data_IF_007069357678
#
_entry.id   IF_007069357678
#
_cell.length_a   1.000
_cell.length_b   1.000
_cell.length_c   1.000
_cell.angle_alpha   90.00
_cell.angle_beta   90.00
_cell.angle_gamma   90.00
#
_symmetry.space_group_name_H-M   'P 1'
#
loop_
_entity.id
_entity.type
_entity.pdbx_description
1 polymer ?
#
# COMPACT_ATOMS: atom_id res chain seq x y z
N UNK A 1 -6.74 1.89 -6.56
CA UNK A 1 -7.16 2.67 -5.28
C UNK A 1 -9.04 3.29 -5.12
N UNK A 2 -8.92 3.19 -6.65
CA UNK A 2 -10.42 4.30 -6.87
C UNK A 2 -11.40 3.33 -6.31
N UNK A 3 -11.48 1.98 -5.84
CA UNK A 3 -12.74 1.13 -5.78
C UNK A 3 -12.74 1.56 -3.83
N UNK A 4 -11.65 1.56 -2.93
CA UNK A 4 -11.57 1.60 -1.57
C UNK A 4 -11.79 2.90 -1.43
N UNK A 5 -11.80 4.11 -2.17
CA UNK A 5 -12.50 5.26 -2.00
C UNK A 5 -13.40 5.14 -2.11
N UNK A 6 -14.00 4.74 -2.85
CA UNK A 6 -15.51 4.74 -3.17
C UNK A 6 -15.86 4.01 -1.99
N UNK A 7 -15.72 2.92 -1.52
CA UNK A 7 -16.26 2.36 -0.46
C UNK A 7 -16.20 2.87 0.73
N UNK A 8 -15.33 3.54 0.87
CA UNK A 8 -15.22 4.63 2.00
C UNK A 8 -15.99 5.79 2.08
N UNK A 9 -16.47 6.00 0.83
CA UNK A 9 -17.12 7.33 0.87
C UNK A 9 -18.74 7.02 0.44
N UNK A 10 -19.06 5.78 0.34
CA UNK A 10 -20.56 5.07 1.05
C UNK A 10 -20.43 4.36 2.58
N UNK A 11 -19.47 4.77 3.08
CA UNK A 11 -19.39 4.34 4.71
C UNK A 11 -19.02 2.77 4.82
N UNK A 12 -18.51 2.07 3.99
CA UNK A 12 -18.15 0.79 4.22
C UNK A 12 -17.06 1.10 4.35
N UNK A 13 -16.51 0.03 5.37
CA UNK A 13 -14.75 0.12 5.39
C UNK A 13 -14.57 -1.22 4.74
N UNK A 14 -12.48 -0.39 3.88
CA UNK A 14 -12.67 -1.84 2.62
C UNK A 14 -11.63 -2.61 2.91
N UNK A 15 -11.79 -3.48 3.86
CA UNK A 15 -10.85 -4.52 4.51
C UNK A 15 -9.96 -5.06 3.37
N UNK A 16 -10.61 -5.98 2.60
CA UNK A 16 -9.92 -6.28 1.44
C UNK A 16 -9.14 -6.10 0.36
N UNK A 17 -9.38 -4.44 0.30
CA UNK A 17 -8.87 -3.91 -1.06
C UNK A 17 -7.60 -3.09 -0.24
N UNK A 18 -7.92 -2.69 1.28
CA UNK A 18 -6.53 -2.63 1.95
C UNK A 18 -5.55 -3.15 1.98
N UNK A 19 -5.81 -4.67 2.36
CA UNK A 19 -5.17 -5.42 2.25
C UNK A 19 -4.17 -5.83 0.89
N UNK A 20 -4.89 -5.93 -0.41
CA UNK A 20 -5.07 -6.21 -1.54
C UNK A 20 -3.99 -5.08 -1.98
N UNK A 21 -4.08 -3.95 -1.73
CA UNK A 21 -3.24 -2.60 -1.82
C UNK A 21 -2.01 -2.81 -1.46
N UNK A 22 -1.58 -3.47 -0.30
CA UNK A 22 -0.86 -3.45 0.77
C UNK A 22 0.01 -4.52 0.05
N UNK A 23 -0.64 -6.28 -0.37
CA UNK A 23 0.04 -6.57 -0.77
C UNK A 23 0.83 -6.26 -2.13
N UNK A 24 0.10 -5.68 -3.35
CA UNK A 24 1.01 -5.30 -3.92
C UNK A 24 2.09 -4.29 -3.89
N UNK A 25 2.23 -3.46 -3.06
CA UNK A 25 3.38 -2.88 -2.44
C UNK A 25 4.75 -4.41 -2.17
N UNK A 26 4.35 -5.12 -1.93
CA UNK A 26 5.18 -5.97 -1.38
C UNK A 26 5.72 -6.90 -3.21
N UNK A 27 5.00 -6.79 -4.59
CA UNK A 27 5.23 -7.28 -5.40
C UNK A 27 6.45 -6.80 -6.06
N UNK A 28 7.64 -8.05 -6.39
CA UNK A 28 8.54 -7.95 -6.77
C UNK A 28 8.74 -8.56 -7.65
N UNK A 29 9.24 -8.28 -9.23
CA UNK A 29 9.47 -9.19 -10.00
C UNK A 29 10.61 -8.14 -10.90
N UNK A 30 11.50 -9.06 -10.84
CA UNK A 30 12.98 -8.23 -11.18
C UNK A 30 13.14 -8.20 -13.35
N UNK A 31 11.83 -9.01 -13.88
CA UNK A 31 11.65 -8.45 -15.57
C UNK A 31 11.05 -7.43 -15.01
N UNK A 32 10.16 -6.83 -14.23
CA UNK A 32 9.38 -5.84 -14.08
C UNK A 32 10.14 -4.36 -13.71
N UNK A 33 10.68 -3.29 -14.22
CA UNK A 33 11.56 -2.50 -14.14
C UNK A 33 10.34 -1.59 -13.28
N UNK A 34 9.27 -1.11 -13.07
CA UNK A 34 8.18 -0.37 -12.27
C UNK A 34 8.15 -0.95 -11.27
N UNK A 35 8.29 -2.42 -10.64
CA UNK A 35 8.17 -3.38 -9.33
C UNK A 35 9.51 -2.72 -8.54
N UNK A 36 10.23 -2.95 -9.50
CA UNK A 36 12.21 -3.25 -9.13
C UNK A 36 11.86 -1.29 -8.28
N UNK A 37 11.89 -0.31 -9.28
CA UNK A 37 11.96 0.83 -8.86
C UNK A 37 10.82 1.06 -7.83
N UNK A 38 9.42 0.58 -7.48
CA UNK A 38 9.21 0.95 -6.23
C UNK A 38 9.49 0.33 -5.10
N UNK A 39 10.20 -0.90 -5.19
CA UNK A 39 10.82 -1.47 -3.87
C UNK A 39 12.17 -0.62 -3.46
N UNK A 40 12.78 -0.04 -4.56
CA UNK A 40 13.60 0.76 -4.46
C UNK A 40 13.51 2.31 -3.80
N UNK A 41 12.02 2.54 -3.80
CA UNK A 41 11.24 3.97 -3.86
C UNK A 41 11.08 3.11 -1.99
N UNK A 42 10.76 2.31 -2.06
CA UNK A 42 10.67 1.73 -0.39
C UNK A 42 11.51 1.55 0.20
N UNK A 43 12.43 1.35 -0.08
CA UNK A 43 13.62 0.76 0.66
C UNK A 43 14.43 2.20 1.11
N UNK A 44 14.40 3.28 0.02
CA UNK A 44 15.02 4.31 0.25
C UNK A 44 14.45 4.95 1.63
N UNK A 45 13.01 5.51 1.33
CA UNK A 45 12.28 6.46 1.84
C UNK A 45 11.23 5.80 2.70
N UNK A 46 11.08 4.45 3.08
CA UNK A 46 9.93 4.12 3.69
C UNK A 46 8.56 3.73 2.81
N UNK A 47 7.81 2.89 3.50
CA UNK A 47 6.66 2.48 2.98
C UNK A 47 5.67 3.80 2.60
N UNK A 48 5.56 4.56 3.56
CA UNK A 48 4.54 5.47 3.62
C UNK A 48 4.82 7.14 2.42
N UNK A 49 5.92 7.03 2.21
CA UNK A 49 6.43 8.41 1.27
C UNK A 49 5.91 7.24 -0.06
N UNK A 50 6.45 6.59 -0.09
CA UNK A 50 6.42 5.66 -1.54
C UNK A 50 5.07 5.68 -1.81
N UNK A 51 4.01 4.98 -0.87
CA UNK A 51 2.03 4.90 -0.72
C UNK A 51 1.11 5.99 -1.25
N UNK A 52 2.03 7.10 -0.49
CA UNK A 52 1.77 8.58 -0.77
C UNK A 52 1.67 9.13 -2.22
N UNK A 53 3.16 9.02 -2.48
CA UNK A 53 3.31 9.40 -4.18
C UNK A 53 2.63 8.54 -5.37
N UNK A 54 2.30 7.01 -4.93
CA UNK A 54 1.49 6.38 -5.98
C UNK A 54 0.58 6.53 -5.66
N UNK A 55 -0.47 7.12 -4.70
CA UNK A 55 -1.85 6.81 -4.52
C UNK A 55 -2.58 7.90 -4.49
N UNK A 56 -1.83 8.85 -4.54
CA UNK A 56 -2.36 10.33 -4.00
C UNK A 56 -3.16 10.53 -3.08
N UNK A 57 -2.84 9.69 -2.04
CA UNK A 57 -4.02 9.64 -0.78
C UNK A 57 -3.59 11.14 -0.24
N UNK A 58 -4.53 11.58 0.65
CA UNK A 58 -3.92 12.72 1.53
C UNK A 58 -3.07 11.78 2.79
N UNK A 59 -2.43 12.70 3.04
CA UNK A 59 -1.09 12.27 4.63
C UNK A 59 -2.43 11.94 6.06
N UNK A 60 -3.47 12.58 6.10
CA UNK A 60 -4.24 11.82 7.36
C UNK A 60 -5.32 11.18 6.85
N UNK A 61 -5.35 10.56 5.40
CA UNK A 61 -6.35 9.58 4.93
C UNK A 61 -6.23 8.23 5.87
N UNK A 62 -7.64 7.85 6.54
CA UNK A 62 -7.74 6.67 7.04
C UNK A 62 -7.62 5.54 6.31
N UNK A 63 -7.89 5.92 4.80
CA UNK A 63 -7.39 4.34 3.84
C UNK A 63 -5.97 4.55 3.80
N UNK A 64 -5.24 5.59 3.92
CA UNK A 64 -3.56 4.97 4.23
C UNK A 64 -3.31 4.62 5.52
N UNK A 65 -3.73 4.79 6.36
CA UNK A 65 -3.58 4.17 7.27
C UNK A 65 -3.67 2.77 7.65
N UNK A 66 -4.82 2.36 6.74
CA UNK A 66 -5.32 0.96 7.16
C UNK A 66 -4.52 0.22 5.96
N UNK A 67 -3.56 0.70 4.85
CA UNK A 67 -3.18 0.44 3.91
C UNK A 67 -1.72 0.25 4.82
N UNK A 68 -1.11 0.89 5.42
CA UNK A 68 0.33 0.94 6.14
C UNK A 68 -0.01 -0.61 7.13
N UNK A 69 -1.16 -0.44 8.04
CA UNK A 69 -1.26 -1.35 8.97
C UNK A 69 -0.98 -2.79 8.91
N UNK A 70 -2.17 -2.89 7.13
CA UNK A 70 -1.82 -4.46 6.51
C UNK A 70 -0.22 -4.48 5.51
N UNK A 71 0.30 -3.77 5.43
CA UNK A 71 1.57 -3.34 4.81
C UNK A 71 2.72 -4.34 5.74
N UNK A 72 2.60 -3.56 7.04
CA UNK A 72 3.53 -3.85 8.24
C UNK A 72 2.95 -5.55 8.98
N UNK A 73 2.17 -5.74 8.62
CA UNK A 73 1.25 -7.02 9.21
C UNK A 73 2.07 -8.55 7.68
N UNK A 74 2.51 -7.79 6.63
CA UNK A 74 2.73 -8.87 5.62
C UNK A 74 4.41 -8.85 5.68
N UNK A 75 4.98 -7.88 5.89
CA UNK A 75 6.37 -7.54 6.37
C UNK A 75 6.59 -8.76 7.87
N UNK A 76 5.83 -8.76 8.84
CA UNK A 76 6.16 -9.53 9.85
C UNK A 76 5.82 -11.32 9.69
N UNK A 77 4.77 -11.95 8.47
CA UNK A 77 4.26 -12.70 8.45
C UNK A 77 5.76 -13.28 7.38
N UNK A 78 6.37 -12.22 6.80
CA UNK A 78 7.33 -13.19 5.68
C UNK A 78 9.20 -13.03 6.24
N UNK A 79 9.15 -12.29 7.31
CA UNK A 79 10.29 -12.74 8.53
C UNK A 79 9.90 -14.06 9.47
N UNK A 80 9.00 -14.54 9.59
CA UNK A 80 8.60 -16.07 10.62
C UNK A 80 8.51 -16.74 9.83
#
# INVERSE_FOLDING_TARGET
>A
IAPAKLAMDAGVVPHALAEAIAAAFHYHDPADPVSCQLQEQIATNGFRPACLNITGLNEDSKLLRMIEEKYRTFTLTMLS
#
